data_IF_695287650020
#
_entry.id   IF_695287650020
#
_cell.length_a   1.000
_cell.length_b   1.000
_cell.length_c   1.000
_cell.angle_alpha   90.00
_cell.angle_beta   90.00
_cell.angle_gamma   90.00
#
_symmetry.space_group_name_H-M   'P 1'
#
loop_
_entity.id
_entity.type
_entity.pdbx_description
1 polymer ?
#
# COMPACT_ATOMS: atom_id res chain seq x y z
N UNK A 1 1.38 9.85 -32.97
CA UNK A 1 2.43 9.92 -31.87
C UNK A 1 2.29 8.24 -32.17
N UNK A 2 3.53 7.73 -32.35
CA UNK A 2 4.18 6.56 -32.00
C UNK A 2 3.46 5.51 -30.70
N UNK A 3 2.92 5.06 -30.91
CA UNK A 3 2.26 4.13 -29.76
C UNK A 3 3.40 3.29 -29.68
N UNK A 4 3.86 3.78 -28.11
CA UNK A 4 4.99 2.52 -27.50
C UNK A 4 4.51 1.39 -26.99
N UNK A 5 4.35 0.23 -27.72
CA UNK A 5 3.79 -0.90 -27.45
C UNK A 5 4.89 -1.39 -26.11
N UNK A 6 3.89 -1.32 -25.27
CA UNK A 6 4.66 -1.61 -23.89
C UNK A 6 4.54 -3.14 -24.18
N UNK A 7 5.64 -3.95 -24.69
CA UNK A 7 5.61 -5.28 -24.60
C UNK A 7 6.25 -5.68 -23.79
N UNK A 8 6.21 -5.16 -22.16
CA UNK A 8 6.52 -5.61 -21.10
C UNK A 8 5.75 -6.48 -20.60
N UNK A 9 6.25 -7.67 -19.94
CA UNK A 9 5.13 -8.74 -19.04
C UNK A 9 4.37 -8.12 -17.76
N UNK A 10 3.43 -8.42 -17.60
CA UNK A 10 2.33 -8.27 -16.88
C UNK A 10 3.26 -8.71 -15.21
N UNK A 11 3.70 -7.60 -14.44
CA UNK A 11 4.06 -7.47 -13.06
C UNK A 11 3.51 -8.46 -11.90
N UNK A 12 4.22 -9.52 -11.33
CA UNK A 12 3.43 -10.39 -10.63
C UNK A 12 4.52 -9.87 -9.12
N UNK A 13 3.74 -10.45 -8.27
CA UNK A 13 4.10 -9.88 -6.59
C UNK A 13 5.34 -11.32 -6.41
N UNK A 14 5.54 -12.22 -6.69
CA UNK A 14 6.86 -12.95 -7.40
C UNK A 14 8.49 -11.99 -7.54
N UNK A 15 7.85 -11.62 -8.71
CA UNK A 15 9.11 -10.52 -9.23
C UNK A 15 9.33 -9.06 -8.61
N UNK A 16 9.22 -9.08 -7.52
CA UNK A 16 9.34 -8.31 -6.87
C UNK A 16 10.76 -8.15 -5.75
N UNK A 17 10.62 -9.79 -5.16
CA UNK A 17 11.49 -10.43 -4.26
C UNK A 17 12.90 -10.87 -5.70
N UNK A 18 12.44 -11.22 -7.08
CA UNK A 18 13.12 -11.40 -7.49
C UNK A 18 13.99 -10.12 -7.86
N UNK A 19 13.04 -9.24 -8.45
CA UNK A 19 14.16 -7.79 -8.94
C UNK A 19 14.93 -7.36 -7.78
N UNK A 20 14.25 -7.37 -6.28
CA UNK A 20 15.00 -7.01 -5.19
C UNK A 20 16.48 -7.75 -5.19
N UNK A 21 16.59 -8.89 -5.18
CA UNK A 21 18.21 -9.78 -5.48
C UNK A 21 18.99 -9.62 -6.16
N UNK A 22 18.55 -9.15 -7.50
CA UNK A 22 18.86 -8.31 -8.71
C UNK A 22 19.38 -6.87 -8.77
N UNK A 23 19.71 -6.25 -7.22
CA UNK A 23 19.29 -4.78 -7.20
C UNK A 23 18.88 -4.02 -7.68
N UNK A 24 17.63 -4.50 -8.85
CA UNK A 24 16.62 -3.34 -9.33
C UNK A 24 15.85 -2.52 -8.40
N UNK A 25 15.51 -1.47 -8.72
CA UNK A 25 14.77 -0.19 -8.62
C UNK A 25 13.26 -0.62 -8.74
N UNK A 26 12.45 -0.76 -7.87
CA UNK A 26 11.16 -1.29 -8.47
C UNK A 26 10.49 0.48 -8.34
N UNK A 27 9.89 0.56 -8.98
CA UNK A 27 8.70 1.74 -9.41
C UNK A 27 7.49 1.74 -8.43
N UNK A 28 6.73 2.58 -8.35
CA UNK A 28 5.36 2.40 -7.40
C UNK A 28 5.10 4.26 -7.61
N UNK A 29 3.72 4.19 -7.97
CA UNK A 29 2.79 5.47 -8.09
C UNK A 29 1.41 5.45 -7.76
N UNK A 30 0.99 7.02 -7.09
CA UNK A 30 -0.56 6.52 -7.35
C UNK A 30 -1.63 6.52 -8.51
N UNK A 31 -2.58 6.09 -8.66
CA UNK A 31 -3.20 6.67 -9.31
C UNK A 31 -4.78 5.92 -9.35
N UNK A 32 -5.56 7.11 -9.78
CA UNK A 32 -7.48 6.10 -9.15
C UNK A 32 -8.44 6.35 -9.96
N UNK A 33 -7.93 6.65 -11.08
CA UNK A 33 -8.57 6.19 -12.67
C UNK A 33 -7.86 5.52 -13.81
N UNK A 34 -8.72 5.20 -14.81
CA UNK A 34 -8.57 4.73 -16.23
C UNK A 34 -7.57 5.44 -16.62
N UNK A 35 -7.35 6.46 -16.83
CA UNK A 35 -6.62 7.88 -17.34
C UNK A 35 -5.09 7.90 -17.10
N UNK A 36 -4.94 8.16 -16.01
CA UNK A 36 -3.83 7.62 -15.33
C UNK A 36 -3.25 6.89 -14.98
N UNK A 37 -4.11 5.27 -14.82
CA UNK A 37 -3.43 4.07 -14.89
C UNK A 37 -2.87 3.47 -16.24
N UNK A 38 -3.56 4.26 -17.07
CA UNK A 38 -3.01 4.09 -18.70
C UNK A 38 -1.59 4.54 -18.90
N UNK A 39 -1.84 6.30 -18.32
CA UNK A 39 -0.55 6.59 -18.98
C UNK A 39 0.78 6.64 -17.95
N UNK A 40 0.50 5.97 -16.41
CA UNK A 40 1.94 5.51 -15.99
C UNK A 40 2.02 4.17 -16.52
N UNK A 41 1.13 2.83 -16.37
CA UNK A 41 2.01 2.36 -17.76
C UNK A 41 2.59 2.15 -18.50
N UNK A 42 2.04 3.34 -19.31
CA UNK A 42 2.72 2.97 -20.67
C UNK A 42 4.45 4.24 -20.53
N UNK A 43 4.49 4.76 -18.95
CA UNK A 43 5.62 5.23 -18.91
C UNK A 43 6.64 3.87 -18.11
N UNK A 44 6.20 2.93 -17.92
CA UNK A 44 6.78 1.46 -17.33
C UNK A 44 7.15 1.58 -15.66
N UNK A 45 5.61 2.08 -15.13
CA UNK A 45 6.15 2.06 -13.43
C UNK A 45 5.25 0.46 -13.39
N UNK A 46 6.16 0.00 -12.52
CA UNK A 46 6.03 -1.47 -11.80
C UNK A 46 4.71 -1.56 -11.50
N UNK A 47 4.83 -0.78 -10.08
CA UNK A 47 3.23 -0.74 -9.49
C UNK A 47 2.18 0.53 -8.84
N UNK A 48 1.01 0.13 -9.42
CA UNK A 48 0.23 1.12 -9.60
C UNK A 48 -0.25 1.48 -7.94
N UNK A 49 -0.24 2.63 -7.29
CA UNK A 49 -1.30 1.97 -5.41
C UNK A 49 -2.44 2.89 -5.81
N UNK A 50 -3.63 2.10 -5.69
CA UNK A 50 -4.81 3.14 -5.33
C UNK A 50 -4.65 3.30 -3.76
N UNK A 51 -4.48 4.08 -3.70
CA UNK A 51 -4.30 4.53 -2.48
C UNK A 51 -5.45 5.04 -1.25
N UNK A 52 -5.48 5.63 -0.27
CA UNK A 52 -6.90 6.38 0.66
C UNK A 52 -6.50 7.44 0.28
N UNK A 53 -5.12 7.89 0.25
CA UNK A 53 -4.88 9.20 -0.48
C UNK A 53 -5.54 10.15 -1.61
N UNK A 54 -6.54 9.08 -2.00
CA UNK A 54 -8.00 9.96 -3.08
C UNK A 54 -8.15 10.34 -2.41
N UNK A 55 -9.10 11.08 -0.95
CA UNK A 55 -9.61 12.02 0.17
C UNK A 55 -9.27 12.78 -0.50
N UNK A 56 -7.73 12.91 -0.21
CA UNK A 56 -6.91 14.26 0.17
C UNK A 56 -6.83 14.69 -1.46
N UNK A 57 -6.45 13.47 -2.49
CA UNK A 57 -6.25 14.47 -3.70
C UNK A 57 -6.86 14.64 -5.06
N UNK A 58 -8.19 13.51 -4.66
CA UNK A 58 -9.71 13.55 -5.43
C UNK A 58 -10.97 14.18 -4.85
N UNK A 59 -10.97 13.78 -3.54
CA UNK A 59 -12.25 14.37 -2.95
C UNK A 59 -11.98 16.34 -2.60
N UNK A 60 -10.59 16.39 -2.20
CA UNK A 60 -10.43 17.72 -1.20
C UNK A 60 -10.67 17.43 -0.05
N UNK A 61 -10.73 16.43 1.47
CA UNK A 61 -10.19 16.10 2.47
C UNK A 61 -8.53 16.77 2.97
N UNK A 62 -9.36 16.71 3.94
CA UNK A 62 -7.69 17.70 4.84
C UNK A 62 -7.07 16.41 5.07
N UNK A 63 -7.25 14.84 5.09
CA UNK A 63 -6.79 13.91 5.80
C UNK A 63 -7.57 12.46 4.89
N UNK A 64 -6.89 11.13 5.02
CA UNK A 64 -7.65 10.28 4.53
C UNK A 64 -8.02 9.01 5.21
N UNK A 65 -9.23 9.74 6.68
CA UNK A 65 -9.78 9.38 7.68
C UNK A 65 -10.89 9.07 6.89
N UNK A 66 -11.71 9.92 5.89
CA UNK A 66 -13.38 9.84 5.89
C UNK A 66 -12.83 8.88 4.58
N UNK A 67 -12.01 8.45 4.04
CA UNK A 67 -12.11 7.70 2.79
C UNK A 67 -12.91 6.09 3.46
N UNK A 68 -13.89 5.51 2.77
CA UNK A 68 -14.45 4.43 3.03
C UNK A 68 -14.14 2.91 2.04
N UNK A 69 -14.20 1.79 2.30
CA UNK A 69 -14.27 0.77 1.53
C UNK A 69 -15.05 0.48 0.34
N UNK A 70 -16.17 1.45 -0.17
CA UNK A 70 -16.69 1.58 -1.04
C UNK A 70 -15.99 2.45 -2.01
N UNK A 71 -15.71 3.56 -1.67
CA UNK A 71 -15.05 4.35 -2.64
C UNK A 71 -13.60 4.00 -2.99
N UNK A 72 -12.76 2.93 -1.96
CA UNK A 72 -11.73 2.32 -2.33
C UNK A 72 -11.81 1.43 -3.47
N UNK A 73 -13.16 0.69 -3.10
CA UNK A 73 -13.46 -0.60 -4.16
C UNK A 73 -14.19 0.32 -5.75
N UNK A 74 -14.32 1.09 -5.57
CA UNK A 74 -14.57 2.06 -6.91
C UNK A 74 -13.20 2.38 -7.57
N UNK A 75 -12.20 2.99 -6.99
CA UNK A 75 -10.99 3.10 -7.43
C UNK A 75 -10.30 2.62 -7.96
N UNK A 76 -10.43 1.59 -7.26
CA UNK A 76 -9.65 -0.09 -7.25
C UNK A 76 -10.32 -0.47 -8.40
N UNK A 77 -11.40 -0.68 -8.68
CA UNK A 77 -11.93 -0.90 -10.32
C UNK A 77 -11.90 -0.25 -11.50
N UNK A 78 -11.71 1.26 -11.44
CA UNK A 78 -11.62 2.16 -12.66
C UNK A 78 -10.08 2.31 -12.96
N UNK A 79 -9.00 1.82 -12.18
CA UNK A 79 -7.44 1.34 -12.14
C UNK A 79 -7.41 0.04 -13.09
N UNK A 80 -8.66 -0.85 -12.22
CA UNK A 80 -8.35 -2.58 -12.60
C UNK A 80 -8.92 -2.31 -14.34
N UNK A 81 -9.72 -1.61 -14.67
CA UNK A 81 -10.01 -1.82 -15.88
C UNK A 81 -9.48 -0.84 -17.44
N UNK A 82 -8.17 -0.32 -16.63
CA UNK A 82 -7.17 0.03 -17.41
C UNK A 82 -6.40 -0.99 -18.20
N UNK A 83 -6.15 -2.73 -17.33
CA UNK A 83 -5.62 -3.47 -17.58
C UNK A 83 -3.80 -3.67 -18.01
N UNK A 84 -3.42 -2.87 -17.15
CA UNK A 84 -2.34 -2.14 -16.85
C UNK A 84 -1.86 -3.54 -16.66
N UNK A 85 0.01 -3.32 -17.27
CA UNK A 85 1.07 -4.44 -16.76
C UNK A 85 1.58 -4.46 -15.36
N UNK A 86 1.66 -3.19 -15.21
CA UNK A 86 1.67 -2.64 -13.40
C UNK A 86 0.78 -3.75 -12.47
N UNK A 87 1.48 -4.16 -11.50
CA UNK A 87 0.41 -5.08 -10.08
C UNK A 87 -0.47 -3.19 -9.89
N UNK A 88 -1.46 -3.93 -9.62
CA UNK A 88 -2.38 -3.09 -8.77
C UNK A 88 -2.77 -3.64 -7.25
N UNK A 89 -2.27 -2.72 -6.65
CA UNK A 89 -2.24 -2.74 -4.80
C UNK A 89 -3.61 -1.77 -4.61
N UNK A 90 -4.44 -2.20 -3.70
CA UNK A 90 -5.85 -1.47 -3.31
C UNK A 90 -5.18 -1.25 -1.84
N UNK A 91 -5.65 -0.27 -1.46
CA UNK A 91 -5.20 -0.03 0.11
C UNK A 91 -6.37 0.00 0.96
N UNK A 92 -6.33 -0.49 2.14
CA UNK A 92 -7.65 -0.65 3.13
C UNK A 92 -7.77 0.61 3.72
N UNK A 93 -8.94 1.51 3.71
CA UNK A 93 -8.78 2.72 4.00
C UNK A 93 -9.19 2.85 5.78
N UNK A 94 -9.09 3.64 6.47
CA UNK A 94 -9.37 4.24 7.74
C UNK A 94 -10.39 3.14 8.43
N UNK A 95 -10.39 2.17 9.72
CA UNK A 95 -11.77 1.55 9.77
C UNK A 95 -11.76 0.12 9.84
N UNK A 96 -11.47 0.19 8.11
CA UNK A 96 -11.91 -1.33 7.56
C UNK A 96 -10.84 -2.59 7.57
N UNK A 97 -9.89 -2.30 8.65
CA UNK A 97 -8.98 -3.47 9.21
C UNK A 97 -8.27 -2.92 10.93
N UNK A 98 -8.66 -2.42 11.52
CA UNK A 98 -8.35 -1.95 12.66
C UNK A 98 -8.85 -2.98 13.54
N UNK A 99 -9.85 -2.75 13.39
CA UNK A 99 -11.45 -3.87 14.21
C UNK A 99 -11.43 -5.28 14.72
N UNK A 100 -10.81 -6.14 13.95
CA UNK A 100 -10.29 -7.24 14.03
C UNK A 100 -9.41 -7.85 12.77
N UNK A 101 -8.53 -8.95 12.82
CA UNK A 101 -7.71 -9.99 11.31
C UNK A 101 -9.01 -10.00 10.93
N UNK A 102 -10.27 -10.63 11.14
CA UNK A 102 -11.43 -11.02 10.37
C UNK A 102 -11.94 -9.95 9.37
N UNK A 103 -12.02 -8.79 10.25
CA UNK A 103 -12.67 -7.65 9.35
C UNK A 103 -11.39 -7.12 7.91
N UNK A 104 -10.17 -7.29 8.25
CA UNK A 104 -8.81 -6.81 7.97
C UNK A 104 -9.14 -8.16 6.48
N UNK A 105 -9.36 -9.67 6.50
CA UNK A 105 -9.98 -10.37 5.25
C UNK A 105 -10.66 -10.36 4.48
N UNK A 106 -11.79 -9.67 5.56
CA UNK A 106 -13.19 -9.45 4.32
C UNK A 106 -13.06 -8.22 3.63
N UNK A 107 -12.50 -7.09 3.96
CA UNK A 107 -12.33 -5.68 3.16
C UNK A 107 -11.31 -6.22 2.01
N UNK A 108 -10.00 -7.00 2.94
CA UNK A 108 -9.31 -7.20 1.48
C UNK A 108 -9.92 -8.23 0.43
N UNK A 109 -10.55 -9.09 0.62
CA UNK A 109 -11.48 -9.83 0.02
C UNK A 109 -12.33 -8.82 -1.05
N UNK A 110 -12.72 -7.71 -0.60
CA UNK A 110 -13.48 -6.53 -1.33
C UNK A 110 -12.89 -6.08 -2.22
N UNK A 111 -11.74 -5.39 -2.30
CA UNK A 111 -10.72 -4.52 -2.70
C UNK A 111 -10.24 -5.80 -3.93
N UNK A 112 -9.97 -6.88 -3.90
CA UNK A 112 -9.36 -7.98 -4.58
C UNK A 112 -10.47 -8.75 -5.76
N UNK A 113 -12.00 -8.54 -5.69
CA UNK A 113 -12.84 -8.87 -6.34
C UNK A 113 -13.30 -7.74 -7.02
N UNK A 114 -12.76 -6.19 -6.96
CA UNK A 114 -13.00 -5.18 -7.44
C UNK A 114 -11.58 -4.86 -8.32
N UNK A 115 -10.70 -5.71 -8.27
CA UNK A 115 -9.21 -6.07 -9.16
C UNK A 115 -7.84 -5.88 -8.48
N UNK A 116 -7.97 -5.49 -7.80
CA UNK A 116 -6.66 -4.73 -7.09
C UNK A 116 -6.23 -6.82 -6.71
N UNK A 117 -4.43 -6.17 -6.89
CA UNK A 117 -3.74 -7.81 -7.03
C UNK A 117 -3.00 -7.71 -5.84
N UNK A 118 -2.63 -7.38 -5.12
CA UNK A 118 -2.08 -6.93 -3.52
C UNK A 118 -2.72 -6.49 -2.67
N UNK A 119 -2.70 -5.85 -1.70
CA UNK A 119 -3.72 -5.16 -0.67
C UNK A 119 -2.65 -4.10 0.21
N UNK A 120 -2.78 -2.87 0.43
CA UNK A 120 -1.57 -2.08 1.24
C UNK A 120 -2.45 -2.04 2.82
N UNK A 121 -2.00 -1.73 4.09
CA UNK A 121 -2.55 -1.35 5.20
C UNK A 121 -1.29 -1.07 6.01
N UNK A 122 -1.56 0.34 7.04
CA UNK A 122 -0.79 1.09 7.53
C UNK A 122 -0.85 0.14 9.06
N UNK A 123 0.82 -0.17 9.95
CA UNK A 123 0.85 -0.42 11.07
C UNK A 123 2.14 -2.25 10.70
N UNK A 124 2.75 -1.50 12.34
CA UNK A 124 3.68 -2.11 12.52
C UNK A 124 3.50 -3.58 13.40
N UNK A 125 4.25 -4.13 14.40
CA UNK A 125 4.02 -4.94 15.67
C UNK A 125 1.99 -4.75 15.75
N UNK A 126 1.44 -3.97 15.67
CA UNK A 126 -0.05 -4.10 16.19
C UNK A 126 -1.01 -4.70 15.10
N UNK A 127 -0.44 -4.48 13.81
CA UNK A 127 -0.92 -5.18 12.67
C UNK A 127 -0.29 -6.00 12.15
N UNK A 128 0.13 -6.55 12.86
CA UNK A 128 1.12 -8.45 12.55
C UNK A 128 0.41 -9.38 12.49
N UNK A 129 -0.91 -9.28 13.15
CA UNK A 129 -1.91 -10.49 13.06
C UNK A 129 -2.82 -10.30 12.32
N UNK A 130 -3.07 -8.77 12.07
CA UNK A 130 -3.72 -8.40 10.68
C UNK A 130 -3.40 -9.01 9.57
N UNK A 131 -1.81 -8.99 9.51
CA UNK A 131 -1.00 -9.26 8.01
C UNK A 131 -0.95 -10.30 8.01
N UNK A 132 -0.67 -11.49 9.05
CA UNK A 132 -0.81 -12.18 8.97
C UNK A 132 -1.68 -13.46 8.51
N UNK A 133 -3.10 -12.72 8.96
CA UNK A 133 -4.88 -13.45 8.86
C UNK A 133 -4.83 -13.09 7.20
N UNK A 134 -4.38 -11.95 6.23
CA UNK A 134 -4.85 -12.02 4.92
C UNK A 134 -4.13 -12.52 4.12
N UNK A 135 -2.45 -12.39 4.81
CA UNK A 135 -1.52 -13.19 4.04
C UNK A 135 -1.77 -15.04 4.09
N UNK A 136 -2.57 -15.51 4.96
CA UNK A 136 -2.55 -16.92 5.16
C UNK A 136 -3.89 -17.24 4.43
N UNK A 137 -4.25 -16.50 3.87
CA UNK A 137 -5.87 -16.63 2.82
C UNK A 137 -4.93 -16.17 1.43
N UNK A 138 -4.20 -16.56 0.99
CA UNK A 138 -3.36 -16.20 -0.24
C UNK A 138 -3.65 -14.88 -0.65
N UNK A 139 -3.55 -13.97 -0.17
CA UNK A 139 -3.58 -12.42 -0.44
C UNK A 139 -2.56 -11.31 -0.09
N UNK A 140 -1.58 -11.43 -1.36
CA UNK A 140 -0.46 -10.52 -1.11
C UNK A 140 -0.45 -9.31 -0.29
N UNK A 141 0.25 -9.04 1.09
CA UNK A 141 0.33 -7.65 1.44
C UNK A 141 1.31 -6.87 1.06
N UNK A 142 1.72 -5.79 1.12
CA UNK A 142 2.29 -4.73 0.97
C UNK A 142 2.24 -3.60 2.83
N UNK A 143 2.99 -3.91 3.25
CA UNK A 143 2.83 -3.23 4.83
C UNK A 143 3.45 -1.76 4.54
N UNK A 144 2.85 -0.74 5.31
CA UNK A 144 3.56 0.62 5.17
C UNK A 144 3.56 1.05 6.74
N UNK A 145 4.95 1.44 7.33
CA UNK A 145 5.32 1.76 8.63
C UNK A 145 5.99 3.49 8.29
N UNK A 146 6.66 3.58 9.50
CA UNK A 146 6.78 4.79 9.93
C UNK A 146 5.65 6.23 9.84
N UNK A 147 5.59 6.62 9.27
CA UNK A 147 4.56 8.02 8.99
C UNK A 147 3.45 7.36 8.12
N UNK A 148 2.56 7.12 9.10
CA UNK A 148 1.63 6.52 8.85
C UNK A 148 0.26 7.55 8.36
N UNK A 149 -0.48 8.09 7.64
CA UNK A 149 -1.52 9.16 7.23
C UNK A 149 -2.61 8.87 8.34
N UNK A 150 -3.41 7.37 8.02
CA UNK A 150 -4.22 6.86 8.51
C UNK A 150 -4.03 7.49 10.42
N UNK A 151 -2.43 6.88 10.91
CA UNK A 151 -2.54 7.92 12.35
C UNK A 151 -2.57 9.19 13.13
N UNK A 152 -3.04 10.22 12.21
CA UNK A 152 -2.15 11.49 11.67
C UNK A 152 -2.77 11.83 13.02
N UNK A 153 -3.65 11.75 13.62
CA UNK A 153 -4.14 12.19 15.14
C UNK A 153 -3.43 11.65 16.13
N UNK A 154 -3.47 10.80 16.03
CA UNK A 154 -2.07 9.73 17.16
C UNK A 154 -0.88 10.31 17.31
N UNK A 155 -0.78 10.68 15.86
CA UNK A 155 1.10 11.78 15.50
C UNK A 155 0.51 12.58 16.20
N UNK A 156 -0.07 13.75 16.29
CA UNK A 156 -0.26 14.85 15.94
C UNK A 156 0.15 15.75 14.81
N UNK A 157 -0.26 15.13 13.77
CA UNK A 157 0.12 15.79 12.25
C UNK A 157 1.53 15.17 11.64
N UNK A 158 1.54 14.96 10.06
CA UNK A 158 2.49 14.74 9.35
C UNK A 158 3.44 14.73 10.34
N UNK A 159 4.78 14.09 11.08
CA UNK A 159 5.61 14.22 11.68
C UNK A 159 6.65 12.94 11.23
N UNK A 160 7.86 13.55 11.04
CA UNK A 160 8.72 12.48 10.65
C UNK A 160 9.03 11.55 11.82
N UNK A 161 9.49 10.20 11.51
CA UNK A 161 9.61 8.97 12.13
C UNK A 161 11.19 8.47 12.35
N UNK A 162 11.50 8.34 13.59
CA UNK A 162 12.66 7.52 13.95
C UNK A 162 13.92 8.65 13.48
N UNK A 163 13.18 10.15 14.38
CA UNK A 163 14.26 10.78 14.71
C UNK A 163 15.12 10.70 16.29
N UNK A 164 14.28 9.68 17.51
CA UNK A 164 14.54 9.68 18.61
C UNK A 164 15.07 8.19 18.25
N UNK A 165 15.70 7.99 19.76
CA UNK A 165 16.41 6.21 19.61
C UNK A 165 15.18 6.21 21.09
N UNK A 166 15.07 4.41 20.93
CA UNK A 166 14.13 4.24 21.60
C UNK A 166 13.24 3.19 20.66
N UNK A 167 12.46 2.55 21.68
CA UNK A 167 11.01 1.94 21.48
C UNK A 167 9.69 2.60 21.65
N UNK A 168 9.67 3.64 22.24
CA UNK A 168 8.45 4.68 22.44
C UNK A 168 8.39 4.50 20.83
N UNK A 169 6.64 5.20 20.85
CA UNK A 169 6.05 5.68 19.68
C UNK A 169 6.75 6.58 18.98
N UNK A 170 7.57 6.15 17.69
CA UNK A 170 8.34 7.32 16.43
C UNK A 170 9.65 6.97 17.00
N UNK A 171 10.11 5.83 17.78
CA UNK A 171 11.21 6.21 18.58
C UNK A 171 12.03 5.31 16.84
N UNK A 172 13.34 4.76 16.90
CA UNK A 172 14.36 4.30 15.57
C UNK A 172 13.86 2.62 16.16
N UNK A 173 14.39 2.56 17.18
CA UNK A 173 13.86 0.92 17.26
C UNK A 173 13.12 0.49 17.00
N UNK A 174 12.18 1.40 17.85
CA UNK A 174 10.13 0.81 17.16
C UNK A 174 10.03 0.52 15.68
N UNK A 175 10.63 1.67 14.74
CA UNK A 175 10.58 1.17 13.54
C UNK A 175 11.43 0.42 12.72
N UNK A 176 12.50 -0.34 13.37
CA UNK A 176 13.05 -1.57 13.01
C UNK A 176 11.62 -2.72 13.60
N UNK A 177 11.32 -2.80 14.60
CA UNK A 177 10.36 -3.54 15.48
C UNK A 177 9.53 -3.73 14.15
N UNK A 178 8.63 -2.65 13.88
CA UNK A 178 7.42 -3.10 12.94
C UNK A 178 8.15 -3.48 11.54
N UNK A 179 9.41 -2.84 11.33
CA UNK A 179 9.36 -3.82 10.07
C UNK A 179 9.69 -5.33 9.77
N UNK A 180 10.41 -5.68 11.11
CA UNK A 180 10.53 -6.87 11.33
C UNK A 180 9.11 -7.60 11.39
N UNK A 181 8.39 -6.60 12.05
CA UNK A 181 6.71 -7.64 12.43
C UNK A 181 6.09 -7.75 11.39
N UNK A 182 6.30 -7.06 10.10
CA UNK A 182 5.73 -7.06 8.77
C UNK A 182 6.25 -7.89 8.19
N UNK A 183 7.27 -8.39 8.22
CA UNK A 183 8.08 -8.90 7.22
C UNK A 183 7.50 -10.56 7.71
N UNK A 184 7.95 -10.44 9.01
CA UNK A 184 7.59 -12.06 9.76
C UNK A 184 5.85 -12.37 9.58
N UNK A 185 5.29 -11.54 9.23
CA UNK A 185 4.08 -11.50 8.98
C UNK A 185 3.45 -11.92 7.71
N UNK A 186 4.22 -12.08 6.56
CA UNK A 186 4.40 -12.98 5.54
C UNK A 186 4.29 -11.80 4.23
N UNK A 187 4.80 -10.14 4.84
CA UNK A 187 3.95 -8.96 3.74
C UNK A 187 5.10 -9.30 2.37
N UNK A 188 4.24 -8.97 1.34
CA UNK A 188 5.65 -9.19 -0.26
C UNK A 188 6.56 -7.48 -0.40
N UNK A 189 6.07 -6.80 0.49
CA UNK A 189 7.12 -5.44 0.64
C UNK A 189 6.69 -4.79 1.41
N UNK A 190 7.16 -3.51 1.80
CA UNK A 190 6.69 -2.18 2.99
C UNK A 190 7.16 -1.08 2.57
N UNK A 191 6.31 0.08 2.46
CA UNK A 191 6.52 1.20 2.44
C UNK A 191 6.82 1.68 3.83
N UNK A 192 8.02 2.75 3.28
CA UNK A 192 8.62 3.48 4.76
C UNK A 192 8.80 5.07 4.64
N UNK A 193 7.28 5.25 4.97
CA UNK A 193 7.31 6.98 4.77
C UNK A 193 7.98 7.84 5.91
N UNK A 194 8.21 8.92 5.64
CA UNK A 194 8.73 9.81 6.96
C UNK A 194 9.72 9.70 7.78
N UNK A 195 10.29 8.61 7.21
CA UNK A 195 11.60 8.33 8.21
C UNK A 195 13.46 8.75 7.34
N UNK A 196 14.14 9.32 8.33
CA UNK A 196 15.36 9.82 7.70
C UNK A 196 16.28 8.37 6.92
N UNK A 197 17.27 9.21 6.22
CA UNK A 197 17.82 7.99 5.49
C UNK A 197 19.21 7.58 5.97
N UNK A 198 18.94 8.68 7.65
CA UNK A 198 20.52 8.27 8.53
C UNK A 198 20.29 8.12 9.43
#
# INVERSE_FOLDING_TARGET
>A
MPTLHNDRKKVQVPDLALWKAEGRRITMITAYDVTFARLVDEAGIDMILVGDSVGMVVQGTNNTIPVDLDEMAYHVRCVARAHTKALVIGDLPFGSYQVSPQQGVESSVVLMKNGAQCIKLEGGVHMAETIAAITRVDIPVVGHIGLTPQSVHRMGGFRVQGRTEGFEAGGRERILEDAHAVEQSGACAIVIEGVPME
#
